data_IF_953838403684
#
_entry.id   IF_953838403684
#
_cell.length_a   1.000
_cell.length_b   1.000
_cell.length_c   1.000
_cell.angle_alpha   90.00
_cell.angle_beta   90.00
_cell.angle_gamma   90.00
#
_symmetry.space_group_name_H-M   'P 1'
#
loop_
_entity.id
_entity.type
_entity.pdbx_description
1 polymer ?
#
# COMPACT_ATOMS: atom_id res chain seq x y z
N UNK A 1 2.69 8.17 24.35
CA UNK A 1 2.04 7.42 23.91
C UNK A 1 3.25 5.95 23.94
N UNK A 2 2.58 4.81 24.51
CA UNK A 2 2.59 3.58 24.54
C UNK A 2 2.55 2.56 22.93
N UNK A 3 3.57 2.14 22.70
CA UNK A 3 3.26 1.11 21.75
C UNK A 3 3.92 -0.10 21.97
N UNK A 4 2.81 -1.47 22.22
CA UNK A 4 3.44 -2.81 22.84
C UNK A 4 3.53 -3.37 21.20
N UNK A 5 5.05 -3.44 21.24
CA UNK A 5 4.83 -4.53 19.58
C UNK A 5 5.23 -6.16 20.25
N UNK A 6 4.46 -7.14 18.90
CA UNK A 6 4.49 -8.37 19.37
C UNK A 6 4.80 -8.93 17.83
N UNK A 7 5.50 -10.33 17.66
CA UNK A 7 5.92 -11.19 16.28
C UNK A 7 5.22 -12.41 16.47
N UNK A 8 4.09 -12.12 16.63
CA UNK A 8 3.15 -14.13 17.12
C UNK A 8 2.90 -14.10 14.77
N UNK A 9 2.59 -15.78 14.62
CA UNK A 9 1.94 -15.71 13.95
C UNK A 9 0.76 -15.38 13.80
N UNK A 10 0.19 -15.05 12.01
CA UNK A 10 -0.87 -14.42 11.46
C UNK A 10 -1.87 -15.46 10.90
N UNK A 11 -0.89 -16.07 10.47
CA UNK A 11 -1.82 -17.27 8.74
C UNK A 11 -1.66 -16.19 7.81
N UNK A 12 -2.84 -15.24 7.64
CA UNK A 12 -3.09 -14.48 5.88
C UNK A 12 -2.57 -12.96 6.45
N UNK A 13 -2.92 -11.83 7.58
CA UNK A 13 -2.58 -10.37 7.64
C UNK A 13 -0.90 -9.99 7.79
N UNK A 14 -0.55 -9.45 7.21
CA UNK A 14 0.91 -8.87 7.63
C UNK A 14 1.07 -8.54 8.52
N UNK A 15 0.30 -7.71 9.09
CA UNK A 15 0.71 -7.13 10.27
C UNK A 15 -1.22 -6.90 11.06
N UNK A 16 -1.40 -6.38 11.91
CA UNK A 16 -2.52 -5.84 12.95
C UNK A 16 -1.99 -4.76 13.72
N UNK A 17 -2.47 -3.65 14.10
CA UNK A 17 -2.67 -2.53 15.36
C UNK A 17 -3.94 -2.06 15.41
N UNK A 18 -3.91 -1.67 16.94
CA UNK A 18 -5.00 -0.82 17.36
C UNK A 18 -4.44 0.18 18.83
N UNK A 19 -5.74 1.10 19.07
CA UNK A 19 -5.90 1.67 20.23
C UNK A 19 -6.29 0.63 21.70
N UNK A 20 -5.67 0.45 22.40
CA UNK A 20 -6.04 -0.39 23.65
C UNK A 20 -6.57 0.71 24.91
N UNK A 21 -6.04 1.78 24.71
CA UNK A 21 -6.14 2.61 25.60
C UNK A 21 -6.39 4.55 25.49
N UNK A 22 -6.94 5.18 25.33
CA UNK A 22 -7.41 6.83 25.03
C UNK A 22 -7.34 7.50 26.35
N UNK A 23 -7.06 8.57 26.41
CA UNK A 23 -6.68 9.56 27.07
C UNK A 23 -8.21 10.87 27.25
N UNK A 24 -8.95 10.79 27.94
CA UNK A 24 -10.32 11.49 27.89
C UNK A 24 -11.12 10.85 26.85
N UNK A 25 -10.94 10.06 26.53
CA UNK A 25 -11.80 9.23 25.23
C UNK A 25 -11.39 9.39 23.92
N UNK A 26 -10.61 10.06 23.55
CA UNK A 26 -10.34 11.07 22.49
C UNK A 26 -8.78 10.46 22.04
N UNK A 27 -7.66 10.87 22.76
CA UNK A 27 -5.99 10.73 21.97
C UNK A 27 -6.15 9.17 22.51
N UNK A 28 -5.80 8.37 21.10
CA UNK A 28 -4.49 7.32 21.78
C UNK A 28 -3.11 7.29 22.59
N UNK A 29 -3.52 6.52 23.71
CA UNK A 29 -1.71 6.55 24.87
C UNK A 29 -1.31 5.44 24.46
N UNK A 30 -2.08 4.40 24.33
CA UNK A 30 -1.43 2.90 24.16
C UNK A 30 -2.05 2.27 23.02
N UNK A 31 -1.44 2.05 22.26
CA UNK A 31 -1.32 0.89 21.23
C UNK A 31 -0.78 -0.26 21.22
N UNK A 32 -1.34 -0.98 20.33
CA UNK A 32 -0.83 -2.77 20.36
C UNK A 32 -0.63 -2.86 18.55
N UNK A 33 0.62 -3.40 18.50
CA UNK A 33 0.90 -4.11 16.93
C UNK A 33 1.30 -5.09 16.95
N UNK A 34 1.47 -6.41 15.93
CA UNK A 34 1.65 -7.31 15.78
C UNK A 34 1.94 -7.56 14.26
N UNK A 35 3.21 -8.10 14.24
CA UNK A 35 3.77 -8.29 12.65
C UNK A 35 3.92 -10.15 12.68
N UNK A 36 2.97 -10.49 11.25
CA UNK A 36 3.18 -11.60 11.10
C UNK A 36 4.89 -12.06 10.50
N UNK A 37 5.97 -12.68 11.16
CA UNK A 37 7.07 -13.31 10.83
C UNK A 37 7.27 -13.97 9.35
N UNK A 38 6.38 -14.68 9.00
CA UNK A 38 6.01 -15.18 7.58
C UNK A 38 6.02 -14.38 6.47
N UNK A 39 5.58 -13.21 6.39
CA UNK A 39 5.49 -12.21 5.13
C UNK A 39 6.74 -11.17 4.99
N UNK A 40 7.86 -11.25 6.46
CA UNK A 40 8.76 -10.43 6.52
C UNK A 40 9.93 -10.56 5.25
N UNK A 41 8.97 -10.74 4.04
CA UNK A 41 10.01 -10.56 2.82
C UNK A 41 11.28 -9.98 1.99
N UNK A 42 10.67 -8.85 2.43
CA UNK A 42 11.30 -7.27 1.62
C UNK A 42 10.94 -6.39 2.71
N UNK A 43 12.18 -5.47 2.77
CA UNK A 43 12.84 -4.34 3.70
C UNK A 43 11.64 -3.47 4.16
N UNK A 44 11.19 -2.85 2.44
CA UNK A 44 10.07 -1.85 2.11
C UNK A 44 9.00 -2.11 2.33
N UNK A 45 8.58 -3.16 1.85
CA UNK A 45 7.09 -3.82 1.38
C UNK A 45 6.42 -3.75 2.60
N UNK A 46 7.71 -5.04 3.42
CA UNK A 46 6.88 -5.31 5.38
C UNK A 46 6.76 -3.76 6.12
N UNK A 47 7.52 -2.89 6.05
CA UNK A 47 8.04 -1.44 6.70
C UNK A 47 6.73 -0.87 6.52
N UNK A 48 6.13 -0.69 4.76
CA UNK A 48 5.29 0.45 4.52
C UNK A 48 3.72 -0.54 4.97
N UNK A 49 3.85 -1.81 5.41
CA UNK A 49 2.61 -2.30 6.06
C UNK A 49 2.32 -2.43 7.25
N UNK A 50 3.59 -2.35 8.11
CA UNK A 50 3.91 -1.86 9.66
C UNK A 50 3.66 -0.51 10.05
N UNK A 51 4.03 0.41 9.03
CA UNK A 51 3.53 1.98 9.66
C UNK A 51 2.06 2.18 9.34
N UNK A 52 1.56 1.23 8.37
CA UNK A 52 -0.38 1.87 8.40
C UNK A 52 -0.90 1.05 9.47
N UNK A 53 -0.45 -0.44 9.56
CA UNK A 53 -0.96 -0.40 11.53
C UNK A 53 -0.81 0.50 12.54
N UNK A 54 0.63 0.97 12.60
CA UNK A 54 1.10 1.74 13.62
C UNK A 54 -0.17 3.17 13.74
N UNK A 55 -0.37 3.54 12.15
CA UNK A 55 -1.33 4.16 12.14
C UNK A 55 -2.36 4.01 12.50
N UNK A 56 -3.19 3.15 12.49
CA UNK A 56 -4.13 3.06 13.14
C UNK A 56 -4.20 3.14 14.60
N UNK A 57 -3.04 2.39 15.20
CA UNK A 57 -2.98 2.39 16.61
C UNK A 57 -2.86 4.00 17.34
N UNK A 58 -2.30 4.63 16.37
CA UNK A 58 -2.13 6.36 16.52
C UNK A 58 -3.43 6.75 16.39
N UNK A 59 -4.38 6.15 15.91
CA UNK A 59 -5.87 7.23 15.99
C UNK A 59 -6.50 7.26 14.35
N UNK A 60 -6.04 6.80 13.22
CA UNK A 60 -6.40 6.68 11.95
C UNK A 60 -7.40 5.55 12.03
N UNK A 61 -8.76 5.89 12.94
CA UNK A 61 -10.05 4.98 12.72
C UNK A 61 -11.05 5.54 12.66
N UNK A 62 -12.14 4.54 11.98
CA UNK A 62 -13.69 5.64 11.63
C UNK A 62 -14.28 6.42 13.10
N UNK A 63 -14.19 5.06 14.02
CA UNK A 63 -14.48 5.72 15.81
C UNK A 63 -14.62 7.18 15.93
N UNK A 64 -12.92 6.95 15.87
CA UNK A 64 -12.64 8.63 16.39
C UNK A 64 -12.17 9.52 15.40
N UNK A 65 -12.65 9.41 13.99
CA UNK A 65 -13.10 10.25 13.11
C UNK A 65 -14.34 11.10 13.51
N UNK A 66 -15.56 9.98 14.11
CA UNK A 66 -17.10 10.51 14.04
C UNK A 66 -17.03 11.11 15.10
N UNK A 67 -16.25 10.14 16.49
CA UNK A 67 -16.45 11.16 17.81
C UNK A 67 -16.07 12.62 17.82
N UNK A 68 -14.68 12.63 16.54
CA UNK A 68 -14.26 14.27 16.86
C UNK A 68 -14.94 14.98 15.54
N UNK A 69 -16.15 14.42 14.80
CA UNK A 69 -16.64 14.97 13.94
C UNK A 69 -16.17 15.57 12.79
N UNK A 70 -15.03 14.69 12.62
CA UNK A 70 -14.38 14.83 11.17
C UNK A 70 -14.51 14.70 9.90
N UNK A 71 -15.97 13.83 9.66
CA UNK A 71 -16.33 12.81 8.96
C UNK A 71 -17.95 13.30 8.84
N UNK A 72 -18.59 13.01 7.38
CA UNK A 72 -19.85 13.44 7.08
C UNK A 72 -19.87 12.07 5.86
N UNK A 73 -21.61 11.55 5.79
CA UNK A 73 -22.00 11.08 4.97
C UNK A 73 -22.46 11.69 3.38
N UNK A 74 -22.13 11.46 2.59
CA UNK A 74 -22.64 12.10 1.26
C UNK A 74 -23.15 10.87 0.08
N UNK A 75 -24.73 11.81 -0.31
CA UNK A 75 -24.30 11.23 -1.36
C UNK A 75 -24.38 11.62 -2.92
N UNK A 76 -24.78 10.56 -3.66
CA UNK A 76 -24.30 11.26 -5.52
C UNK A 76 -22.77 11.29 -5.34
N UNK A 77 -21.95 10.46 -4.92
CA UNK A 77 -20.43 10.75 -5.34
C UNK A 77 -20.44 9.47 -5.96
N UNK A 78 -19.74 10.46 -7.62
CA UNK A 78 -20.18 9.32 -8.78
C UNK A 78 -21.31 7.95 -8.89
N UNK A 79 -22.61 8.60 -8.18
CA UNK A 79 -23.63 7.89 -8.14
C UNK A 79 -23.52 6.55 -7.34
N UNK A 80 -22.43 6.61 -6.52
CA UNK A 80 -23.22 6.15 -5.07
C UNK A 80 -23.84 6.85 -4.08
N UNK A 81 -24.70 5.80 -3.35
CA UNK A 81 -25.18 6.40 -2.11
C UNK A 81 -24.23 6.47 -0.88
N UNK A 82 -24.23 7.06 0.29
CA UNK A 82 -24.33 6.75 1.67
C UNK A 82 -22.23 6.82 2.05
N UNK A 83 -21.97 7.61 1.00
CA UNK A 83 -20.55 7.60 1.46
C UNK A 83 -19.77 8.32 2.27
N UNK A 84 -18.99 7.85 3.21
CA UNK A 84 -18.11 8.61 4.14
C UNK A 84 -17.10 9.44 3.77
N UNK A 85 -17.00 10.54 4.08
CA UNK A 85 -16.37 11.50 3.46
C UNK A 85 -15.54 12.47 4.97
N UNK A 86 -13.99 12.55 5.16
CA UNK A 86 -13.50 13.28 5.79
C UNK A 86 -13.48 15.08 5.44
N UNK A 87 -13.91 15.85 6.18
CA UNK A 87 -14.38 17.13 5.98
C UNK A 87 -13.52 18.36 6.38
N UNK A 88 -13.05 17.49 7.34
CA UNK A 88 -11.73 18.12 8.33
C UNK A 88 -10.91 19.47 7.56
N UNK A 89 -10.86 20.52 8.09
CA UNK A 89 -9.94 21.73 7.44
C UNK A 89 -9.10 21.53 6.69
N UNK A 90 -7.94 21.18 7.34
CA UNK A 90 -6.62 20.43 6.23
C UNK A 90 -6.50 19.47 5.55
N UNK A 91 -7.49 18.25 5.90
CA UNK A 91 -7.58 17.61 4.60
C UNK A 91 -8.19 17.89 3.73
N UNK A 92 -9.02 18.77 4.14
CA UNK A 92 -10.18 19.38 2.15
C UNK A 92 -8.85 20.65 1.97
N UNK A 93 -8.43 21.58 2.73
CA UNK A 93 -7.08 22.06 2.28
C UNK A 93 -5.98 21.69 1.69
N UNK A 94 -5.27 20.42 2.30
CA UNK A 94 -4.43 19.77 1.41
C UNK A 94 -4.62 18.90 0.20
N UNK A 95 -5.93 18.39 0.23
CA UNK A 95 -6.70 18.06 -0.83
C UNK A 95 -6.92 18.97 -2.51
N UNK A 96 -7.07 19.93 -1.76
CA UNK A 96 -7.62 20.79 -2.97
C UNK A 96 -6.08 20.99 -3.68
N UNK A 97 -5.35 21.44 -3.04
CA UNK A 97 -3.85 21.82 -2.90
C UNK A 97 -3.10 20.44 -4.11
N UNK A 98 -3.10 19.28 -3.83
CA UNK A 98 -2.86 17.77 -4.46
C UNK A 98 -3.44 17.45 -5.55
N UNK A 99 -4.95 17.27 -5.83
CA UNK A 99 -5.62 16.99 -6.66
C UNK A 99 -5.97 18.54 -7.72
N UNK A 100 -5.72 19.65 -7.47
CA UNK A 100 -5.71 20.63 -7.78
C UNK A 100 -7.41 20.97 -8.29
N UNK A 101 -8.35 20.70 -7.33
CA UNK A 101 -9.67 21.03 -7.47
C UNK A 101 -9.94 21.95 -5.96
N UNK A 102 -10.49 23.46 -7.02
CA UNK A 102 -10.63 24.03 -5.84
C UNK A 102 -12.38 23.76 -4.76
N UNK A 103 -13.08 23.07 -5.83
CA UNK A 103 -14.66 22.81 -5.21
C UNK A 103 -14.39 21.50 -4.34
N UNK A 104 -13.33 20.84 -4.39
CA UNK A 104 -13.17 19.79 -3.45
C UNK A 104 -13.91 20.03 -1.52
N UNK A 105 -14.51 19.79 -1.02
CA UNK A 105 -15.00 19.64 0.48
C UNK A 105 -15.32 18.42 0.91
N UNK A 106 -14.49 17.62 0.66
CA UNK A 106 -14.52 16.39 1.17
C UNK A 106 -13.55 15.11 0.55
N UNK A 107 -12.86 14.54 1.58
CA UNK A 107 -12.04 13.27 0.69
C UNK A 107 -12.54 11.86 0.92
N UNK A 108 -12.51 11.09 0.31
CA UNK A 108 -13.75 9.60 0.26
C UNK A 108 -12.78 8.58 1.43
N UNK A 109 -13.94 8.01 2.12
CA UNK A 109 -13.28 7.03 2.88
C UNK A 109 -13.74 6.35 1.61
N UNK A 110 -12.76 4.70 1.98
CA UNK A 110 -12.98 3.44 1.62
C UNK A 110 -14.71 2.84 1.91
N UNK A 111 -15.63 2.54 0.90
CA UNK A 111 -16.51 1.87 1.06
C UNK A 111 -16.93 0.74 0.72
N UNK A 112 -15.63 0.02 -0.25
CA UNK A 112 -15.81 -1.39 -0.35
C UNK A 112 -14.88 -2.49 0.70
N UNK A 113 -14.64 -3.76 0.40
CA UNK A 113 -14.21 -4.45 1.31
C UNK A 113 -15.02 -4.86 2.38
N UNK A 114 -14.42 -5.50 3.60
CA UNK A 114 -15.16 -5.59 5.12
C UNK A 114 -14.83 -4.70 5.79
N UNK A 115 -15.91 -4.79 7.24
CA UNK A 115 -15.54 -4.20 8.05
C UNK A 115 -14.31 -3.50 8.80
N UNK A 116 -13.65 -4.32 8.48
CA UNK A 116 -12.11 -3.84 8.82
C UNK A 116 -11.45 -3.01 7.83
N UNK A 117 -12.29 -2.91 6.78
CA UNK A 117 -11.87 -1.61 5.92
C UNK A 117 -12.50 -0.94 5.06
N UNK A 118 -13.48 -0.72 5.60
CA UNK A 118 -14.34 0.41 4.97
C UNK A 118 -14.29 1.12 5.94
N UNK A 119 -14.17 2.30 5.89
CA UNK A 119 -14.86 3.77 6.36
C UNK A 119 -13.02 4.25 7.46
N UNK A 120 -12.30 2.99 7.42
CA UNK A 120 -11.21 3.24 8.23
C UNK A 120 -9.67 3.38 7.52
N UNK A 121 -10.06 3.23 6.10
CA UNK A 121 -9.34 3.68 4.98
C UNK A 121 -9.40 5.03 4.16
N UNK A 122 -8.57 5.36 3.30
CA UNK A 122 -8.68 6.57 2.40
C UNK A 122 -9.10 5.81 1.03
N UNK A 123 -10.20 6.02 0.27
CA UNK A 123 -10.62 5.19 -0.53
C UNK A 123 -9.17 5.27 -2.16
N UNK A 124 -9.62 3.83 -2.07
CA UNK A 124 -8.09 3.70 -3.20
C UNK A 124 -8.20 4.05 -4.10
N UNK A 125 -9.52 4.19 -4.96
CA UNK A 125 -10.07 4.81 -6.28
C UNK A 125 -8.97 6.07 -6.28
N UNK A 126 -9.08 7.21 -5.13
CA UNK A 126 -8.57 8.11 -5.59
C UNK A 126 -7.48 8.77 -4.93
N UNK A 127 -6.45 7.48 -4.34
CA UNK A 127 -5.42 7.33 -3.62
C UNK A 127 -4.40 6.44 -3.36
N UNK A 128 -4.47 5.56 -4.62
CA UNK A 128 -4.23 4.15 -4.71
C UNK A 128 -2.68 3.62 -4.14
N UNK A 129 -1.48 4.68 -4.26
CA UNK A 129 -0.66 4.87 -4.01
C UNK A 129 -0.16 5.61 -2.03
N UNK A 130 -1.35 5.83 -1.51
CA UNK A 130 -1.59 6.42 -0.47
C UNK A 130 -1.14 5.24 1.17
N UNK A 131 -0.40 5.50 2.05
CA UNK A 131 -0.05 4.58 3.23
C UNK A 131 -1.65 3.97 3.68
N UNK A 132 -2.54 4.81 4.00
CA UNK A 132 -3.85 4.45 4.52
C UNK A 132 -4.94 3.60 3.48
N UNK A 133 -4.61 2.91 2.82
CA UNK A 133 -5.47 2.86 1.57
C UNK A 133 -5.38 0.99 2.31
N UNK A 134 -7.01 0.50 1.73
CA UNK A 134 -7.41 -0.97 2.22
C UNK A 134 -6.44 -2.17 1.41
N UNK A 135 -5.88 -1.70 0.71
CA UNK A 135 -5.15 -2.47 -0.11
C UNK A 135 -3.73 -1.85 -1.12
N UNK A 136 -2.43 -1.73 -0.90
CA UNK A 136 -1.17 -1.45 -0.98
C UNK A 136 -0.85 -1.65 -2.67
N UNK A 137 -0.75 -0.61 -3.23
CA UNK A 137 -0.29 -0.68 -5.04
C UNK A 137 1.31 -1.74 -4.79
N UNK A 138 1.93 -1.85 -5.75
CA UNK A 138 3.28 -2.34 -5.96
C UNK A 138 4.08 -1.66 -5.09
N UNK A 139 4.46 -0.01 -5.38
CA UNK A 139 6.18 0.38 -5.10
C UNK A 139 5.14 1.72 -4.11
N UNK A 140 3.11 1.41 -3.93
CA UNK A 140 2.63 2.59 -2.85
C UNK A 140 2.79 2.33 -1.45
N UNK A 141 2.15 2.54 -0.27
CA UNK A 141 2.00 2.86 0.90
C UNK A 141 3.23 4.22 1.12
N UNK A 142 2.57 5.44 0.07
CA UNK A 142 3.28 6.48 0.41
C UNK A 142 2.58 7.24 1.65
N UNK A 143 3.32 8.31 2.70
CA UNK A 143 2.82 8.82 4.00
C UNK A 143 2.56 9.97 3.48
N UNK A 144 1.35 10.11 3.06
CA UNK A 144 1.17 11.34 1.92
C UNK A 144 0.68 12.43 2.92
N UNK A 145 0.27 13.52 2.03
CA UNK A 145 -0.17 15.09 2.61
C UNK A 145 -1.79 15.08 3.41
N UNK A 146 -2.29 13.30 2.53
CA UNK A 146 -3.65 13.27 3.05
C UNK A 146 -3.79 12.92 4.53
N UNK A 147 -2.89 11.60 4.89
CA UNK A 147 -2.84 11.28 6.03
C UNK A 147 -2.10 11.86 6.93
N UNK A 148 -0.94 12.69 6.74
CA UNK A 148 -0.50 13.64 7.55
C UNK A 148 -1.28 14.99 8.61
N UNK A 149 -2.34 15.17 6.93
CA UNK A 149 -3.45 16.08 7.65
C UNK A 149 -4.54 15.96 7.81
N UNK A 150 -5.10 14.59 8.48
CA UNK A 150 -6.34 13.92 8.98
C UNK A 150 -5.47 13.94 10.58
N UNK A 151 -4.38 13.21 10.60
CA UNK A 151 -3.53 13.44 12.35
C UNK A 151 -4.06 14.79 12.61
N UNK A 152 -2.99 15.88 11.61
CA UNK A 152 -3.35 17.28 12.27
C UNK A 152 -4.68 17.81 12.66
N UNK A 153 -5.84 17.54 12.28
CA UNK A 153 -7.43 17.40 11.90
C UNK A 153 -7.60 17.03 13.39
N UNK A 154 -7.15 15.60 13.88
CA UNK A 154 -7.65 15.38 14.85
C UNK A 154 -7.26 15.99 16.06
N UNK A 155 -6.21 16.95 16.10
CA UNK A 155 -5.97 17.76 17.22
C UNK A 155 -4.78 17.00 18.14
N UNK A 156 -4.39 15.48 18.24
CA UNK A 156 -3.71 14.79 18.86
C UNK A 156 -2.26 15.11 17.98
N UNK A 157 -2.18 15.94 17.23
CA UNK A 157 -0.87 15.60 16.71
C UNK A 157 -0.47 17.11 16.10
N UNK A 158 0.90 16.96 15.54
CA UNK A 158 1.39 18.75 14.71
C UNK A 158 2.12 17.93 13.40
N UNK A 159 1.28 18.15 12.19
CA UNK A 159 2.26 17.38 11.22
C UNK A 159 3.82 18.36 11.18
N UNK A 160 4.52 17.94 10.61
CA UNK A 160 5.74 18.08 10.24
C UNK A 160 5.54 18.63 8.44
N UNK A 161 5.04 19.41 7.97
CA UNK A 161 5.24 19.84 6.61
C UNK A 161 6.35 20.24 5.92
N UNK A 162 6.20 19.43 4.55
CA UNK A 162 8.18 19.34 3.85
C UNK A 162 8.73 18.02 4.04
N UNK A 163 8.04 17.01 4.86
CA UNK A 163 8.45 15.73 5.55
C UNK A 163 7.21 14.64 4.21
N UNK A 164 6.10 15.02 3.85
CA UNK A 164 5.48 14.00 2.55
C UNK A 164 6.21 13.42 1.70
N UNK A 165 5.87 12.21 1.94
CA UNK A 165 6.01 11.52 1.11
C UNK A 165 5.04 11.89 -0.61
N UNK A 166 5.80 11.91 -1.79
CA UNK A 166 4.62 12.81 -2.63
C UNK A 166 3.93 11.48 -3.19
N UNK A 167 3.10 11.39 -3.58
CA UNK A 167 1.97 11.10 -4.44
C UNK A 167 1.82 11.19 -5.48
N UNK A 168 2.19 10.40 -6.99
CA UNK A 168 1.40 10.56 -8.22
C UNK A 168 0.16 10.14 -8.50
N UNK A 169 -0.27 8.91 -8.03
CA UNK A 169 -1.63 9.09 -8.16
C UNK A 169 -2.59 9.75 -7.74
N UNK A 170 -3.65 10.66 -8.50
CA UNK A 170 -4.32 11.63 -7.97
C UNK A 170 -3.81 13.24 -8.53
N UNK A 171 -2.56 13.80 -8.40
CA UNK A 171 -1.44 14.39 -8.20
C UNK A 171 -2.30 15.49 -9.58
N UNK A 172 -2.50 16.38 -9.24
CA UNK A 172 -2.92 17.37 -10.81
C UNK A 172 -4.20 17.06 -11.70
N UNK A 173 -4.95 16.35 -11.21
CA UNK A 173 -5.97 15.90 -12.26
C UNK A 173 -7.04 16.50 -12.01
N UNK A 174 -7.39 17.16 -11.15
CA UNK A 174 -8.50 18.24 -11.42
C UNK A 174 -9.93 17.77 -10.74
N UNK A 175 -10.66 18.27 -10.73
CA UNK A 175 -12.29 17.95 -10.23
C UNK A 175 -12.82 16.57 -10.83
N UNK A 176 -12.38 16.53 -11.94
CA UNK A 176 -12.87 15.58 -12.78
C UNK A 176 -12.52 13.98 -12.29
N UNK A 177 -10.98 14.13 -12.11
CA UNK A 177 -11.10 12.89 -11.23
C UNK A 177 -12.13 12.39 -9.91
N UNK A 178 -11.74 13.53 -9.49
CA UNK A 178 -13.07 13.52 -8.08
C UNK A 178 -14.30 12.81 -8.53
N UNK A 179 -14.49 13.50 -9.42
CA UNK A 179 -15.89 13.80 -9.69
C UNK A 179 -17.11 12.73 -11.08
N UNK A 180 -15.92 12.27 -11.90
CA UNK A 180 -16.71 11.26 -13.16
C UNK A 180 -15.92 10.26 -12.84
N UNK A 181 -16.89 8.96 -13.31
CA UNK A 181 -16.29 7.81 -13.34
C UNK A 181 -15.25 7.45 -14.11
N UNK A 182 -14.10 6.56 -13.92
CA UNK A 182 -12.88 6.19 -14.35
C UNK A 182 -12.87 5.80 -15.84
N UNK A 183 -14.40 5.13 -16.64
CA UNK A 183 -14.24 4.69 -18.08
C UNK A 183 -15.62 5.84 -18.21
N UNK A 184 -16.56 6.15 -19.43
CA UNK A 184 -17.50 6.66 -20.03
C UNK A 184 -17.51 6.89 -21.41
N UNK A 185 -18.64 5.92 -22.02
CA UNK A 185 -18.49 5.68 -23.50
C UNK A 185 -17.66 4.72 -23.99
N UNK A 186 -16.88 3.91 -23.08
CA UNK A 186 -15.96 3.11 -23.53
C UNK A 186 -14.72 3.68 -23.64
N UNK A 187 -14.62 4.71 -23.34
CA UNK A 187 -12.98 5.51 -22.95
C UNK A 187 -12.47 5.84 -21.63
N UNK A 188 -11.55 5.71 -21.14
CA UNK A 188 -11.07 6.20 -19.62
C UNK A 188 -10.70 7.52 -19.88
N UNK A 189 -11.54 7.91 -18.70
CA UNK A 189 -11.20 9.33 -18.45
C UNK A 189 -9.90 9.76 -17.96
N UNK A 190 -9.20 9.05 -17.63
CA UNK A 190 -7.89 8.83 -17.27
C UNK A 190 -6.79 7.72 -17.24
N UNK A 191 -6.36 7.84 -19.19
CA UNK A 191 -5.66 6.42 -19.88
C UNK A 191 -4.86 6.27 -19.26
N UNK A 192 -3.93 7.20 -18.21
CA UNK A 192 -2.63 6.73 -17.94
C UNK A 192 -2.86 6.24 -16.39
N UNK A 193 -3.61 5.67 -16.10
CA UNK A 193 -4.24 5.02 -14.64
C UNK A 193 -4.91 4.43 -14.63
N UNK A 194 -6.06 4.30 -15.22
CA UNK A 194 -7.47 3.33 -16.28
C UNK A 194 -7.36 3.12 -17.26
N UNK A 195 -7.53 1.40 -17.75
CA UNK A 195 -7.13 0.69 -18.83
C UNK A 195 -8.57 0.48 -19.31
N UNK A 196 -8.57 0.70 -21.19
CA UNK A 196 -9.96 0.32 -21.32
C UNK A 196 -10.32 -1.56 -22.23
N UNK A 197 -9.08 -1.91 -22.26
CA UNK A 197 -8.59 -3.31 -23.48
C UNK A 197 -7.66 -4.03 -23.25
N UNK A 198 -7.41 -5.44 -22.71
CA UNK A 198 -7.04 -6.22 -22.69
C UNK A 198 -5.91 -6.15 -23.66
N UNK A 199 -4.36 -6.20 -23.44
CA UNK A 199 -3.81 -6.15 -24.31
C UNK A 199 -2.98 -8.20 -24.75
N UNK A 200 -2.47 -8.30 -25.90
CA UNK A 200 -2.05 -9.40 -26.36
C UNK A 200 -0.99 -9.95 -24.45
N UNK A 201 -0.72 -11.16 -24.69
CA UNK A 201 -0.12 -11.77 -23.23
C UNK A 201 1.44 -11.57 -23.52
N UNK A 202 2.08 -11.01 -24.75
CA UNK A 202 3.21 -10.63 -24.79
C UNK A 202 3.86 -9.19 -24.26
N UNK A 203 2.69 -8.55 -24.17
CA UNK A 203 2.85 -6.84 -24.02
C UNK A 203 2.63 -6.43 -22.32
N UNK A 204 3.53 -6.32 -21.71
CA UNK A 204 3.68 -6.00 -20.22
C UNK A 204 3.64 -3.89 -20.59
N UNK A 205 2.89 -3.65 -19.35
CA UNK A 205 2.98 -2.43 -19.29
C UNK A 205 2.97 -1.62 -18.13
N UNK A 206 3.42 -0.82 -17.59
CA UNK A 206 3.83 0.09 -16.46
C UNK A 206 2.76 0.22 -15.43
N UNK A 207 2.52 -0.56 -13.85
CA UNK A 207 1.87 0.29 -13.05
C UNK A 207 2.00 1.18 -12.60
N UNK A 208 0.94 2.41 -12.86
CA UNK A 208 0.75 3.58 -12.09
C UNK A 208 1.94 3.94 -11.18
N UNK A 209 2.20 3.19 -10.46
CA UNK A 209 3.21 4.00 -9.27
C UNK A 209 4.74 3.31 -9.71
N UNK A 210 5.09 3.09 -11.33
CA UNK A 210 5.93 2.31 -11.76
C UNK A 210 7.14 1.34 -10.95
N UNK A 211 6.00 0.56 -9.98
CA UNK A 211 6.81 -0.16 -9.62
C UNK A 211 7.18 -1.79 -10.62
N UNK A 212 6.69 -1.71 -11.39
CA UNK A 212 6.89 -2.84 -12.24
C UNK A 212 6.25 -3.32 -13.55
N UNK A 213 5.77 -4.53 -13.78
CA UNK A 213 5.35 -4.59 -14.94
C UNK A 213 3.88 -5.68 -15.07
N UNK A 214 3.24 -5.04 -15.58
CA UNK A 214 1.71 -5.96 -15.56
C UNK A 214 0.89 -5.78 -16.61
N UNK A 215 -0.78 -5.98 -16.49
CA UNK A 215 -1.52 -5.94 -17.56
C UNK A 215 -2.72 -5.58 -17.43
N UNK A 216 -3.73 -4.68 -18.41
CA UNK A 216 -4.90 -4.46 -17.83
C UNK A 216 -5.45 -5.15 -17.24
N UNK A 217 -5.70 -5.00 -16.24
CA UNK A 217 -6.98 -6.04 -15.28
C UNK A 217 -8.32 -6.10 -15.60
N UNK A 218 -8.96 -6.67 -16.44
CA UNK A 218 -10.29 -6.50 -16.89
C UNK A 218 -10.99 -8.23 -16.42
N UNK A 219 -11.87 -8.47 -15.74
CA UNK A 219 -12.30 -9.59 -15.12
C UNK A 219 -13.82 -9.58 -15.50
N UNK A 220 -14.39 -10.71 -16.09
CA UNK A 220 -16.08 -11.31 -15.78
C UNK A 220 -16.33 -11.67 -14.51
N UNK A 221 -17.21 -11.32 -13.66
CA UNK A 221 -17.50 -11.45 -12.42
C UNK A 221 -18.88 -12.00 -12.38
N UNK A 222 -18.98 -13.36 -11.29
CA UNK A 222 -20.25 -13.89 -11.27
C UNK A 222 -21.44 -13.71 -11.60
N UNK A 223 -21.62 -12.60 -10.93
CA UNK A 223 -22.78 -11.49 -10.75
C UNK A 223 -22.84 -10.30 -11.47
N UNK A 224 -23.96 -9.64 -11.90
CA UNK A 224 -23.44 -8.27 -12.25
C UNK A 224 -23.50 -7.21 -10.95
N UNK A 225 -22.15 -6.29 -11.80
CA UNK A 225 -21.97 -5.31 -10.94
C UNK A 225 -22.30 -4.30 -10.73
N UNK A 226 -22.42 -3.50 -9.30
CA UNK A 226 -23.48 -2.48 -9.34
C UNK A 226 -23.34 -0.99 -10.60
N UNK A 227 -24.69 -0.80 -10.64
CA UNK A 227 -24.94 0.12 -11.87
C UNK A 227 -24.06 1.23 -11.79
N UNK A 228 -23.34 1.78 -10.70
CA UNK A 228 -22.54 3.02 -10.35
C UNK A 228 -21.13 2.45 -10.86
N UNK A 229 -20.80 1.39 -10.57
CA UNK A 229 -19.64 0.72 -11.19
C UNK A 229 -19.44 0.12 -12.64
N UNK A 230 -20.84 0.06 -13.56
CA UNK A 230 -20.72 -0.37 -14.57
C UNK A 230 -19.83 0.49 -15.72
N UNK A 231 -18.72 0.16 -16.21
CA UNK A 231 -18.30 1.25 -16.86
C UNK A 231 -17.91 0.31 -18.95
N UNK A 232 -18.60 -1.21 -18.68
CA UNK A 232 -18.54 -1.81 -20.14
C UNK A 232 -20.12 -1.75 -20.35
N UNK A 233 -20.36 -2.15 -21.77
CA UNK A 233 -21.42 -2.79 -22.25
C UNK A 233 -22.03 -3.39 -21.35
N UNK A 234 -21.29 -4.68 -21.47
CA UNK A 234 -21.47 -5.68 -20.36
C UNK A 234 -21.31 -5.53 -19.11
N UNK A 235 -22.56 -5.94 -18.44
CA UNK A 235 -22.76 -5.95 -17.24
C UNK A 235 -21.77 -6.30 -15.75
N UNK A 236 -21.34 -7.78 -16.32
CA UNK A 236 -20.29 -8.56 -15.65
C UNK A 236 -19.02 -7.98 -15.58
N UNK A 237 -18.55 -7.40 -16.83
CA UNK A 237 -17.43 -6.99 -16.84
C UNK A 237 -16.84 -5.43 -16.32
N UNK A 238 -15.75 -5.89 -15.63
CA UNK A 238 -15.13 -4.98 -14.90
C UNK A 238 -13.46 -4.90 -14.25
N UNK A 239 -12.99 -4.12 -13.78
CA UNK A 239 -11.68 -4.12 -12.57
C UNK A 239 -12.21 -5.21 -11.49
N UNK A 240 -11.01 -5.75 -10.80
CA UNK A 240 -11.03 -6.60 -10.30
C UNK A 240 -11.83 -5.97 -9.02
N UNK A 241 -12.33 -6.56 -7.91
CA UNK A 241 -12.56 -6.16 -6.79
C UNK A 241 -11.63 -6.04 -5.77
N UNK A 242 -10.78 -5.01 -6.19
CA UNK A 242 -9.44 -5.00 -5.49
C UNK A 242 -9.54 -2.99 -4.63
N UNK A 243 -11.01 -2.15 -4.08
CA UNK A 243 -11.56 -1.36 -3.67
C UNK A 243 -10.88 -0.29 -4.57
N UNK A 244 -11.40 -0.59 -6.08
CA UNK A 244 -11.09 0.58 -7.48
C UNK A 244 -12.24 1.07 -7.65
N UNK A 245 -13.69 1.02 -7.07
CA UNK A 245 -14.75 0.90 -7.78
C UNK A 245 -14.74 0.21 -8.99
N UNK A 246 -13.88 -0.67 -8.87
CA UNK A 246 -13.88 -1.86 -10.46
C UNK A 246 -13.83 -0.97 -11.21
N UNK A 247 -12.71 -0.40 -11.32
CA UNK A 247 -12.32 0.76 -12.26
C UNK A 247 -10.81 -0.57 -12.58
N UNK A 248 -10.79 -0.66 -14.06
CA UNK A 248 -9.84 -1.34 -14.64
C UNK A 248 -8.64 -0.49 -14.44
N UNK A 249 -7.31 -1.15 -14.40
CA UNK A 249 -5.95 -0.46 -13.96
C UNK A 249 -4.90 -1.69 -14.34
N UNK A 250 -3.65 -0.87 -14.92
CA UNK A 250 -2.50 -2.26 -14.95
C UNK A 250 -2.39 -2.74 -13.73
N UNK A 251 -2.52 -4.27 -13.38
CA UNK A 251 -2.47 -4.69 -12.24
C UNK A 251 -1.19 -5.47 -12.22
N UNK A 252 -0.09 -5.33 -11.52
CA UNK A 252 1.19 -6.07 -11.38
C UNK A 252 1.25 -7.19 -11.47
N UNK A 253 2.28 -8.16 -12.23
CA UNK A 253 2.44 -9.70 -11.96
C UNK A 253 3.49 -9.55 -10.96
N UNK A 254 3.07 -11.44 -10.32
CA UNK A 254 3.51 -11.98 -8.83
C UNK A 254 4.79 -11.78 -9.27
N UNK A 255 6.12 -12.13 -10.46
CA UNK A 255 6.51 -11.81 -10.83
C UNK A 255 7.45 -10.76 -11.56
N UNK A 256 7.15 -9.88 -12.22
CA UNK A 256 7.58 -8.79 -12.74
C UNK A 256 7.39 -7.38 -11.87
N UNK A 257 8.02 -7.23 -10.81
CA UNK A 257 8.47 -6.28 -9.87
C UNK A 257 9.69 -5.53 -10.48
N UNK A 258 10.14 -4.70 -10.61
CA UNK A 258 11.25 -4.05 -11.27
C UNK A 258 12.75 -4.24 -10.49
N UNK A 259 12.44 -4.24 -8.77
CA UNK A 259 13.14 -4.58 -7.84
C UNK A 259 13.52 -5.63 -7.46
N UNK A 260 12.49 -6.74 -7.25
CA UNK A 260 12.63 -7.83 -7.39
C UNK A 260 11.80 -8.73 -8.06
N UNK A 261 11.71 -8.46 -9.19
CA UNK A 261 11.04 -9.88 -10.23
C UNK A 261 12.21 -10.47 -10.85
N UNK A 262 11.73 -11.72 -11.48
CA UNK A 262 12.21 -12.45 -12.57
C UNK A 262 13.13 -11.53 -13.24
N UNK A 263 14.02 -11.58 -14.31
CA UNK A 263 14.76 -11.04 -15.18
C UNK A 263 14.05 -12.21 -16.81
N UNK A 264 14.28 -13.39 -16.55
CA UNK A 264 13.33 -14.20 -17.61
C UNK A 264 12.23 -13.69 -17.66
N UNK A 265 11.28 -13.81 -16.39
CA UNK A 265 9.68 -12.81 -17.06
C UNK A 265 9.51 -11.56 -17.65
N UNK A 266 10.82 -10.74 -17.50
CA UNK A 266 10.68 -9.84 -17.98
C UNK A 266 11.46 -8.59 -18.98
N UNK A 267 11.34 -9.50 -20.59
CA UNK A 267 12.22 -9.58 -21.75
C UNK A 267 12.55 -8.24 -21.86
N UNK A 268 13.83 -7.84 -21.91
CA UNK A 268 14.40 -6.63 -22.32
C UNK A 268 14.41 -5.61 -20.88
N UNK A 269 14.35 -6.20 -19.57
CA UNK A 269 14.58 -5.16 -18.66
C UNK A 269 15.63 -5.47 -17.54
N UNK A 270 15.75 -4.36 -17.33
CA UNK A 270 16.97 -4.51 -16.08
C UNK A 270 16.34 -4.31 -14.56
N UNK A 271 16.35 -5.26 -13.89
CA UNK A 271 15.60 -5.82 -12.56
C UNK A 271 17.19 -5.19 -11.90
N UNK A 272 16.43 -4.48 -10.44
CA UNK A 272 17.31 -4.28 -9.55
C UNK A 272 16.98 -3.32 -8.50
N UNK A 273 17.54 -2.71 -7.66
CA UNK A 273 17.06 -2.30 -6.45
C UNK A 273 16.26 -0.69 -6.32
N UNK A 274 17.41 -0.30 -7.45
CA UNK A 274 17.09 1.30 -8.28
C UNK A 274 16.11 1.08 -9.17
N UNK A 275 15.58 -0.21 -9.89
CA UNK A 275 14.89 -0.38 -11.08
C UNK A 275 13.84 0.24 -10.84
N UNK A 276 12.91 0.95 -12.17
CA UNK A 276 11.67 1.30 -12.26
C UNK A 276 10.99 1.29 -13.55
N UNK A 277 9.71 0.94 -13.72
CA UNK A 277 9.17 1.08 -15.32
C UNK A 277 9.10 1.84 -16.06
N UNK A 278 9.52 2.07 -17.03
CA UNK A 278 9.72 3.30 -18.23
C UNK A 278 8.81 2.98 -19.46
N UNK A 279 7.73 3.63 -19.86
CA UNK A 279 6.64 3.68 -21.35
C UNK A 279 8.13 3.38 -22.07
N UNK A 280 7.58 2.33 -22.99
CA UNK A 280 8.53 2.14 -24.26
C UNK A 280 7.31 2.50 -25.35
N UNK A 281 8.18 2.31 -26.56
CA UNK A 281 7.78 2.61 -27.79
C UNK A 281 8.90 2.16 -29.35
N UNK A 282 7.89 0.80 -29.74
CA UNK A 282 8.71 0.00 -31.02
C UNK A 282 9.84 -0.30 -30.22
N UNK A 283 10.02 -0.90 -29.40
CA UNK A 283 10.88 -1.16 -28.73
C UNK A 283 11.42 -3.39 -28.96
N UNK A 284 12.16 -3.48 -29.85
CA UNK A 284 12.57 -4.71 -30.39
C UNK A 284 13.85 -4.98 -29.58
N UNK A 285 13.90 -6.33 -29.39
CA UNK A 285 14.91 -7.15 -28.33
C UNK A 285 15.55 -7.56 -29.65
N UNK A 286 16.69 -7.87 -30.07
CA UNK A 286 17.66 -8.43 -30.79
C UNK A 286 17.51 -9.62 -30.93
N UNK A 287 17.31 -10.27 -31.83
CA UNK A 287 16.99 -11.96 -32.09
C UNK A 287 15.89 -12.40 -31.27
N UNK A 288 14.76 -11.31 -31.38
CA UNK A 288 13.47 -11.84 -30.86
C UNK A 288 12.25 -10.59 -32.24
N UNK A 289 11.50 -11.87 -32.53
CA UNK A 289 10.72 -11.57 -33.74
C UNK A 289 9.85 -10.34 -32.91
N UNK A 290 8.77 -10.62 -32.07
CA UNK A 290 8.03 -9.64 -31.30
C UNK A 290 8.30 -8.07 -30.62
N UNK A 291 7.79 -7.46 -30.78
CA UNK A 291 8.02 -6.02 -30.15
C UNK A 291 7.34 -6.15 -28.86
N UNK A 292 8.34 -5.34 -27.94
CA UNK A 292 7.91 -5.73 -26.30
C UNK A 292 7.15 -4.27 -26.15
N UNK A 293 6.10 -4.04 -25.27
CA UNK A 293 6.19 -2.99 -24.39
C UNK A 293 6.70 -2.41 -23.11
N UNK A 294 6.32 -2.02 -22.34
CA UNK A 294 7.21 -1.30 -21.28
C UNK A 294 8.43 -2.11 -20.65
N UNK A 295 9.25 -1.43 -20.16
CA UNK A 295 10.38 -1.93 -19.58
C UNK A 295 10.82 -1.59 -18.36
N UNK A 296 11.84 -2.43 -17.39
CA UNK A 296 12.33 -1.52 -16.37
C UNK A 296 13.71 -1.63 -16.76
N UNK A 297 14.07 -0.48 -16.42
CA UNK A 297 15.46 0.34 -16.21
C UNK A 297 15.95 0.85 -15.25
N UNK A 298 17.36 0.88 -14.77
CA UNK A 298 17.63 1.03 -13.28
C UNK A 298 17.81 2.83 -13.37
N UNK A 299 17.67 3.65 -12.74
CA UNK A 299 17.33 4.88 -12.34
C UNK A 299 18.87 5.55 -11.38
N UNK A 300 19.19 6.66 -11.80
CA UNK A 300 20.07 7.31 -11.11
C UNK A 300 19.40 8.43 -11.02
N UNK A 301 18.89 9.00 -9.65
CA UNK A 301 18.06 10.09 -9.32
C UNK A 301 18.82 11.22 -8.38
N UNK A 302 20.24 11.17 -8.69
CA UNK A 302 21.37 12.34 -7.83
C UNK A 302 21.61 13.52 -8.96
N UNK A 303 21.60 13.52 -10.10
CA UNK A 303 21.98 14.25 -10.88
C UNK A 303 20.35 14.93 -11.24
N UNK A 304 20.73 16.45 -11.56
CA UNK A 304 19.52 17.23 -11.80
C UNK A 304 18.40 16.66 -13.05
N UNK A 305 19.00 16.14 -14.29
CA UNK A 305 19.06 15.46 -15.00
C UNK A 305 18.91 13.67 -14.74
N UNK A 306 17.52 13.17 -14.96
CA UNK A 306 17.54 12.18 -14.54
C UNK A 306 17.99 11.30 -15.51
N UNK A 307 19.13 10.11 -14.66
CA UNK A 307 19.88 9.51 -15.71
C UNK A 307 19.83 7.52 -15.60
N UNK A 308 19.45 6.84 -16.57
CA UNK A 308 18.80 5.38 -16.99
C UNK A 308 19.81 4.59 -17.45
N UNK A 309 19.88 3.56 -17.01
CA UNK A 309 20.93 2.36 -18.08
C UNK A 309 19.83 1.04 -18.16
N UNK A 310 19.68 1.15 -19.39
CA UNK A 310 19.29 -0.49 -20.01
C UNK A 310 19.82 -1.68 -19.38
N UNK A 311 19.11 -3.12 -19.95
CA UNK A 311 19.28 -3.98 -19.92
C UNK A 311 20.78 -4.51 -20.53
N UNK A 312 21.96 -5.60 -20.24
CA UNK A 312 23.34 -5.28 -20.61
C UNK A 312 24.26 -4.49 -21.01
N UNK A 313 23.18 -2.99 -21.08
CA UNK A 313 24.59 -1.88 -21.29
C UNK A 313 24.60 -1.06 -20.59
N UNK A 314 25.99 -0.95 -19.75
CA UNK A 314 27.00 -0.32 -18.77
C UNK A 314 26.98 1.03 -18.64
N UNK A 315 26.31 1.62 -19.46
CA UNK A 315 26.46 2.87 -19.68
C UNK A 315 25.13 3.88 -19.19
N UNK A 316 25.61 4.75 -18.62
CA UNK A 316 23.79 5.75 -17.90
C UNK A 316 23.62 6.82 -19.38
N UNK A 317 22.34 6.58 -19.47
CA UNK A 317 22.41 7.63 -20.78
C UNK A 317 21.63 8.46 -20.11
N UNK A 318 21.26 9.89 -20.53
CA UNK A 318 20.91 11.12 -19.84
C UNK A 318 19.26 11.42 -20.79
N UNK A 319 18.37 11.03 -19.81
CA UNK A 319 17.06 11.11 -20.00
C UNK A 319 16.05 12.24 -19.33
N UNK A 320 16.19 13.89 -20.18
CA UNK A 320 15.45 14.59 -19.82
C UNK A 320 14.12 14.58 -19.95
N UNK A 321 13.38 14.66 -18.99
CA UNK A 321 11.96 14.68 -19.48
C UNK A 321 11.32 14.80 -20.83
N UNK A 322 10.46 14.01 -21.03
CA UNK A 322 9.60 14.22 -22.84
C UNK A 322 10.25 13.64 -23.85
N UNK A 323 11.83 13.70 -23.61
CA UNK A 323 12.20 12.60 -24.79
C UNK A 323 12.67 11.29 -25.08
N UNK A 324 13.06 10.95 -25.87
CA UNK A 324 13.29 9.42 -26.36
C UNK A 324 14.35 9.28 -25.99
N UNK A 325 14.86 8.00 -25.00
CA UNK A 325 16.39 7.35 -25.37
C UNK A 325 16.06 5.70 -25.71
N UNK A 326 17.50 5.55 -26.36
CA UNK A 326 17.58 4.41 -26.66
C UNK A 326 18.87 3.81 -26.62
N UNK A 327 19.35 2.75 -26.43
CA UNK A 327 20.12 2.05 -26.47
C UNK A 327 20.20 1.02 -27.31
N UNK A 328 21.45 0.63 -28.24
CA UNK A 328 21.72 -0.14 -29.27
C UNK A 328 22.39 -1.20 -28.90
N UNK A 329 22.88 -1.83 -27.54
CA UNK A 329 23.28 -2.88 -27.35
C UNK A 329 22.17 -4.34 -27.06
N UNK A 330 21.25 -4.51 -26.22
CA UNK A 330 20.18 -5.42 -26.03
C UNK A 330 19.42 -4.71 -27.69
N UNK A 331 18.99 -3.77 -27.83
CA UNK A 331 17.73 -3.38 -28.26
C UNK A 331 18.01 -3.31 -30.06
N UNK A 332 17.75 -3.65 -30.79
CA UNK A 332 17.68 -3.50 -32.88
C UNK A 332 16.48 -2.43 -33.36
N UNK A 333 15.73 -1.78 -32.49
CA UNK A 333 15.22 -0.68 -32.72
C UNK A 333 14.20 -0.51 -31.32
N UNK A 334 13.67 1.06 -31.49
CA UNK A 334 12.42 1.42 -30.60
C UNK A 334 13.49 2.61 -29.61
N UNK A 335 12.57 2.81 -28.57
CA UNK A 335 13.45 3.98 -27.56
C UNK A 335 11.95 3.57 -26.06
N UNK A 336 12.92 4.36 -25.15
CA UNK A 336 12.08 4.41 -23.87
C UNK A 336 11.41 5.92 -24.26
N UNK A 337 10.37 6.21 -23.54
CA UNK A 337 9.66 7.74 -23.17
C UNK A 337 10.65 8.10 -21.34
N UNK A 338 11.34 9.10 -21.66
CA UNK A 338 11.53 9.64 -20.42
C UNK A 338 10.58 10.31 -19.58
N UNK A 339 10.26 9.94 -18.20
CA UNK A 339 9.20 10.34 -17.76
C UNK A 339 9.64 11.79 -16.56
N UNK A 340 8.90 12.12 -15.95
CA UNK A 340 9.40 13.28 -15.05
C UNK A 340 10.10 12.69 -13.90
N UNK A 341 11.25 13.26 -13.54
CA UNK A 341 11.96 12.64 -12.68
C UNK A 341 11.34 12.09 -11.09
N UNK A 342 10.47 12.97 -10.63
CA UNK A 342 9.72 13.22 -9.71
C UNK A 342 8.66 11.50 -9.58
N UNK A 343 8.50 11.12 -10.84
CA UNK A 343 7.48 9.93 -10.81
C UNK A 343 8.62 8.68 -10.51
N UNK A 344 10.11 8.94 -10.84
CA UNK A 344 10.71 7.43 -10.57
C UNK A 344 11.53 7.42 -9.31
N UNK A 345 11.69 8.90 -8.74
CA UNK A 345 12.98 9.24 -8.08
C UNK A 345 11.64 9.81 -6.78
N UNK A 346 11.72 9.18 -6.02
CA UNK A 346 10.88 9.55 -4.31
C UNK A 346 11.90 11.26 -4.06
N UNK A 347 11.19 11.95 -4.01
CA UNK A 347 11.82 13.54 -3.54
C UNK A 347 12.69 13.16 -2.35
N UNK A 348 14.04 13.10 -2.11
CA UNK A 348 15.15 12.90 -1.16
C UNK A 348 15.47 13.99 -0.22
N UNK A 349 14.38 14.96 0.48
CA UNK A 349 14.04 15.29 1.27
C UNK A 349 13.65 14.89 2.57
N UNK A 350 14.41 13.31 2.92
CA UNK A 350 14.38 13.17 4.16
C UNK A 350 15.67 14.05 4.94
N UNK A 351 15.76 15.00 4.96
CA UNK A 351 16.95 15.78 6.45
C UNK A 351 16.98 15.20 7.38
N UNK A 352 17.96 14.49 7.47
CA UNK A 352 18.20 13.48 8.39
C UNK A 352 17.83 14.34 9.84
N UNK A 353 16.88 13.73 10.12
CA UNK A 353 17.00 14.39 11.72
C UNK A 353 17.60 12.98 13.03
N UNK A 354 18.73 13.81 13.29
CA UNK A 354 19.61 13.52 14.07
C UNK A 354 18.88 13.45 15.30
N UNK A 355 18.40 12.41 15.95
CA UNK A 355 17.79 12.66 17.65
C UNK A 355 19.16 12.35 18.03
N UNK A 356 19.51 13.25 18.79
CA UNK A 356 20.73 13.34 20.09
C UNK A 356 19.64 12.47 21.13
N UNK A 357 20.57 11.40 21.01
CA UNK A 357 19.92 10.28 22.30
C UNK A 357 20.65 11.35 23.48
N UNK A 358 19.07 11.13 24.48
CA UNK A 358 19.94 11.67 25.65
C UNK A 358 19.84 11.05 26.30
N UNK A 359 21.54 11.18 27.17
CA UNK A 359 22.65 10.44 27.47
C UNK A 359 21.25 10.13 29.10
N UNK A 360 21.72 9.01 29.27
CA UNK A 360 20.85 8.81 30.83
C UNK A 360 22.18 9.11 31.65
N UNK A 361 22.14 9.95 32.43
CA UNK A 361 22.76 10.52 33.54
C UNK A 361 22.95 8.88 34.44
N UNK A 362 24.28 8.40 35.15
CA UNK A 362 23.71 7.65 36.12
C UNK A 362 24.17 8.03 37.32
N UNK A 363 22.95 8.39 38.28
CA UNK A 363 22.85 8.69 39.54
C UNK A 363 22.46 7.90 40.65
N UNK A 364 23.89 7.19 40.78
CA UNK A 364 23.76 6.19 41.96
C UNK A 364 23.79 7.27 42.97
N UNK A 365 22.57 6.76 43.78
CA UNK A 365 22.73 6.42 45.27
C UNK A 365 21.83 5.39 45.35
N UNK A 366 22.23 4.62 46.15
CA UNK A 366 21.62 3.28 46.69
C UNK A 366 20.70 4.18 48.53
N UNK A 367 19.68 3.55 48.61
CA UNK A 367 18.76 3.74 49.55
C UNK A 367 17.64 2.44 50.13
N UNK A 368 17.87 1.77 51.16
CA UNK A 368 17.37 0.83 51.47
C UNK A 368 16.51 1.30 52.46
N UNK A 369 15.19 0.85 52.26
CA UNK A 369 14.17 0.39 53.31
C UNK A 369 13.07 -0.83 52.98
N UNK A 370 13.29 -2.08 54.04
CA UNK A 370 11.96 -2.85 54.31
C UNK A 370 10.88 -2.34 54.49
N UNK A 371 9.80 -2.91 53.90
CA UNK A 371 8.33 -2.82 53.99
C UNK A 371 7.73 -4.30 53.79
N UNK A 372 7.03 -5.02 54.84
CA UNK A 372 6.01 -6.08 54.26
C UNK A 372 4.93 -5.50 54.14
N UNK A 373 4.38 -5.93 53.55
CA UNK A 373 2.98 -6.76 54.11
C UNK A 373 2.31 -7.03 53.40
N UNK A 374 1.44 -8.19 53.11
CA UNK A 374 0.48 -9.49 52.58
C UNK A 374 -0.46 -9.44 51.93
N UNK A 375 -1.10 -10.27 50.59
CA UNK A 375 -1.65 -9.99 50.04
C UNK A 375 -3.32 -9.86 50.38
N UNK A 376 -4.02 -9.56 49.51
CA UNK A 376 -5.81 -10.02 49.60
C UNK A 376 -5.85 -10.55 48.42
N UNK A 377 -6.30 -11.65 47.87
CA UNK A 377 -7.74 -12.51 47.72
C UNK A 377 -8.51 -12.48 46.61
N UNK A 378 -7.69 -13.25 46.12
CA UNK A 378 -9.19 -13.36 44.25
C UNK A 378 -9.93 -14.43 45.28
N UNK A 379 -11.36 -14.30 45.45
CA UNK A 379 -12.04 -15.59 45.08
C UNK A 379 -12.94 -15.67 44.46
N UNK A 380 -13.09 -16.89 43.68
CA UNK A 380 -14.15 -17.26 42.55
C UNK A 380 -15.98 -17.37 42.78
N UNK A 381 -16.62 -16.22 41.56
CA UNK A 381 -17.41 -16.21 41.65
C UNK A 381 -18.38 -17.62 40.72
N UNK A 382 -18.82 -19.09 40.70
CA UNK A 382 -19.40 -19.78 39.73
C UNK A 382 -21.26 -19.36 40.12
N UNK A 383 -21.89 -19.58 38.90
CA UNK A 383 -23.15 -19.66 39.36
C UNK A 383 -24.00 -19.17 37.64
N UNK A 384 -24.23 -20.61 36.98
CA UNK A 384 -25.44 -20.56 36.19
C UNK A 384 -26.65 -20.00 36.16
N UNK A 385 -26.96 -19.63 35.05
CA UNK A 385 -28.40 -20.24 34.58
C UNK A 385 -28.78 -20.77 33.27
N UNK A 386 -29.02 -21.79 32.63
CA UNK A 386 -29.26 -22.13 31.45
C UNK A 386 -30.83 -22.26 30.93
N UNK A 387 -31.44 -21.48 29.98
CA UNK A 387 -31.90 -21.82 29.25
C UNK A 387 -32.41 -22.43 28.08
N UNK A 388 -32.85 -23.78 27.44
CA UNK A 388 -32.71 -24.59 26.18
C UNK A 388 -33.95 -23.94 25.41
N UNK A 389 -33.55 -23.92 24.22
CA UNK A 389 -34.77 -24.12 23.20
C UNK A 389 -34.09 -25.20 21.92
N UNK A 390 -34.35 -26.34 21.59
CA UNK A 390 -34.22 -27.17 20.48
C UNK A 390 -34.85 -26.16 19.35
N UNK A 391 -34.02 -26.65 18.10
CA UNK A 391 -34.61 -26.56 16.83
C UNK A 391 -34.35 -27.20 15.58
N UNK A 392 -34.35 -28.55 15.28
CA UNK A 392 -33.40 -29.12 14.25
C UNK A 392 -33.81 -28.64 12.75
N UNK A 393 -32.88 -29.25 11.80
CA UNK A 393 -32.93 -29.22 10.33
C UNK A 393 -32.12 -29.20 9.66
N UNK A 394 -31.60 -30.94 9.11
CA UNK A 394 -30.05 -31.34 8.48
C UNK A 394 -29.67 -30.26 6.77
N UNK A 395 -28.25 -30.32 6.90
CA UNK A 395 -28.06 -30.30 5.71
C UNK A 395 -27.32 -31.82 5.04
N UNK A 396 -27.60 -32.26 3.60
CA UNK A 396 -27.11 -33.53 3.56
C UNK A 396 -25.77 -33.49 2.84
N UNK A 397 -25.12 -34.70 3.18
CA UNK A 397 -23.68 -35.09 2.67
C UNK A 397 -23.99 -35.64 1.15
N UNK A 398 -22.97 -35.51 0.12
CA UNK A 398 -22.89 -36.55 -1.13
C UNK A 398 -21.33 -37.34 -1.28
N UNK A 399 -21.29 -38.27 -1.46
CA UNK A 399 -19.78 -38.91 -1.83
C UNK A 399 -20.04 -39.42 -3.41
N UNK A 400 -19.09 -39.00 -3.82
CA UNK A 400 -18.04 -40.04 -5.10
C UNK A 400 -16.93 -40.00 -4.83
N UNK A 401 -16.49 -41.95 -4.65
CA UNK A 401 -15.67 -42.33 -4.85
C UNK A 401 -15.40 -42.71 -6.45
N UNK A 402 -14.21 -43.12 -7.02
CA UNK A 402 -12.90 -43.63 -6.81
C UNK A 402 -11.97 -43.62 -7.95
N UNK A 403 -10.99 -43.85 -8.04
CA UNK A 403 -9.49 -44.72 -8.13
C UNK A 403 -9.39 -44.48 -9.95
N UNK A 404 -7.89 -44.06 -10.11
CA UNK A 404 -7.09 -45.51 -10.79
C UNK A 404 -5.70 -44.94 -10.29
N UNK A 405 -4.35 -45.78 -10.11
CA UNK A 405 -3.27 -44.87 -9.35
C UNK A 405 -2.09 -45.77 -10.22
N UNK A 406 -1.37 -45.05 -10.39
CA UNK A 406 0.05 -45.56 -10.22
C UNK A 406 1.33 -44.68 -9.67
N UNK A 407 2.37 -44.90 -9.46
CA UNK A 407 3.12 -44.42 -8.13
C UNK A 407 4.31 -44.17 -8.95
N UNK A 408 5.20 -43.68 -8.51
CA UNK A 408 6.77 -44.07 -8.30
C UNK A 408 7.13 -42.24 -7.36
N UNK A 409 8.27 -42.89 -6.14
CA UNK A 409 9.15 -41.83 -5.67
C UNK A 409 10.22 -42.97 -5.00
N UNK A 410 11.46 -42.30 -4.42
CA UNK A 410 11.96 -41.13 -3.94
C UNK A 410 12.70 -40.27 -4.47
N UNK A 411 13.07 -39.28 -4.03
CA UNK A 411 15.00 -39.04 -3.62
C UNK A 411 14.80 -37.43 -3.89
N UNK A 412 15.17 -36.30 -2.86
CA UNK A 412 16.47 -36.02 -2.64
C UNK A 412 16.48 -34.57 -1.60
N UNK A 413 17.31 -34.53 -0.70
CA UNK A 413 17.29 -33.47 0.25
C UNK A 413 16.60 -32.15 0.43
N UNK A 414 16.39 -31.94 1.42
CA UNK A 414 15.72 -30.75 2.44
C UNK A 414 17.46 -30.22 3.23
N UNK A 415 17.78 -28.61 2.06
CA UNK A 415 18.63 -28.46 3.31
C UNK A 415 17.68 -26.96 3.91
N UNK A 416 17.96 -27.07 5.74
CA UNK A 416 16.97 -26.40 6.20
C UNK A 416 18.76 -25.25 6.26
N UNK A 417 18.76 -23.88 5.66
CA UNK A 417 18.94 -22.70 6.45
C UNK A 417 18.76 -22.20 7.29
N UNK A 418 19.42 -22.23 9.10
CA UNK A 418 18.90 -22.16 9.90
C UNK A 418 19.78 -20.53 10.35
N UNK A 419 18.06 -19.58 10.49
CA UNK A 419 18.82 -18.41 10.49
C UNK A 419 19.13 -17.41 11.62
N UNK A 420 20.50 -17.70 11.85
CA UNK A 420 21.38 -17.13 13.17
C UNK A 420 20.94 -16.26 13.68
N UNK A 421 20.77 -15.65 15.31
CA UNK A 421 20.30 -14.45 15.54
C UNK A 421 20.86 -13.41 15.16
N UNK A 422 21.66 -13.32 14.49
CA UNK A 422 22.64 -11.65 14.46
C UNK A 422 22.08 -10.96 12.96
N UNK A 423 21.40 -11.66 12.41
CA UNK A 423 20.01 -11.64 11.48
C UNK A 423 19.10 -10.53 12.12
N UNK A 424 18.42 -11.24 13.14
CA UNK A 424 17.41 -10.01 14.27
C UNK A 424 18.14 -8.97 14.82
N UNK A 425 18.93 -9.10 15.65
CA UNK A 425 19.34 -7.72 16.00
C UNK A 425 19.24 -6.39 14.88
N UNK A 426 20.47 -7.17 13.69
CA UNK A 426 20.24 -6.06 12.35
C UNK A 426 18.94 -5.56 11.79
N UNK A 427 18.20 -6.15 12.04
CA UNK A 427 16.49 -6.51 11.77
C UNK A 427 15.73 -5.31 12.70
N UNK A 428 16.27 -5.49 13.91
CA UNK A 428 15.40 -5.28 15.45
C UNK A 428 15.59 -3.53 15.27
N UNK A 429 17.04 -3.30 15.33
CA UNK A 429 17.45 -1.88 15.44
C UNK A 429 17.66 -0.87 14.42
N UNK A 430 17.31 -1.74 12.80
CA UNK A 430 16.71 -0.32 11.86
C UNK A 430 15.03 -0.43 12.11
N UNK A 431 14.44 -1.35 12.23
CA UNK A 431 13.05 -1.44 12.26
C UNK A 431 13.19 -0.38 13.54
N UNK A 432 13.86 -0.09 14.40
CA UNK A 432 13.36 0.48 16.04
C UNK A 432 14.24 2.18 15.31
N UNK A 433 14.61 2.26 14.14
CA UNK A 433 15.09 3.81 13.60
C UNK A 433 14.56 4.49 12.53
N UNK A 434 13.49 3.16 12.00
CA UNK A 434 12.90 3.59 11.10
C UNK A 434 11.30 3.76 11.41
N UNK A 435 10.70 3.26 12.35
CA UNK A 435 9.82 3.74 13.70
C UNK A 435 10.08 5.23 13.70
N UNK A 436 11.26 5.73 14.33
CA UNK A 436 11.74 6.76 15.21
C UNK A 436 11.44 7.83 13.83
N UNK A 437 11.64 7.37 12.28
CA UNK A 437 11.10 8.40 11.17
C UNK A 437 10.11 8.37 11.08
N UNK A 438 9.00 7.39 11.24
CA UNK A 438 7.23 7.44 11.31
C UNK A 438 6.96 8.92 12.45
N UNK A 439 7.51 8.26 13.73
CA UNK A 439 7.20 9.20 14.85
C UNK A 439 7.89 10.36 14.64
N UNK A 440 9.47 11.23 14.35
CA UNK A 440 9.98 11.95 13.53
C UNK A 440 8.91 12.75 12.55
N UNK A 441 8.17 12.18 11.66
CA UNK A 441 6.77 13.26 11.37
C UNK A 441 6.21 14.23 12.08
N UNK A 442 6.18 13.87 13.34
CA UNK A 442 5.05 15.10 14.52
C UNK A 442 6.11 15.11 15.53
N UNK A 443 5.80 16.54 16.11
CA UNK A 443 6.76 17.25 17.38
C UNK A 443 5.52 16.57 18.38
N UNK A 444 6.87 15.97 19.24
CA UNK A 444 6.05 15.30 20.67
C UNK A 444 5.28 16.38 21.36
#
# INVERSE_FOLDING_TARGET
MVLYGAAGPMGSPAAWAGPCSRYRGQRPTVGVFNIGPEVLTSHDSSMRVTAHEIAHALGFGFDIMEELKLVEKRNDIRGKNDVWVVTSQTVVKKAREFYGCNDITGVELEDEGGDGTKNSHWERRIAMEEMMTGVKGSDGGRYSVLTMALFEDMGFYKARWGTEEEMHFGKGRGCDFLKKKCIENGRSNFPDVFCTSKFTDTEMFCTSDRGGLGSCAIQTHESPIPEQYRYFSDKYKGGPGELLDYCPYIRLFSNTGCTNGRRNAMLGSRVGPKSRCVKGTGLRVRNILNAIADICVEVNCEPDTLRVRFVDDNRWHNCPEGSNVTSNVTFSSGSIQCPKKSELCASKVIKHVTVASAVASEGSSAGSSEGSFAPPFAEPFTGSSAGKSEGVIEVPSEESSEETTAGSSPEDSTDTEELTGTSWALHSSYLMRNLLLLVSCFSL
#
